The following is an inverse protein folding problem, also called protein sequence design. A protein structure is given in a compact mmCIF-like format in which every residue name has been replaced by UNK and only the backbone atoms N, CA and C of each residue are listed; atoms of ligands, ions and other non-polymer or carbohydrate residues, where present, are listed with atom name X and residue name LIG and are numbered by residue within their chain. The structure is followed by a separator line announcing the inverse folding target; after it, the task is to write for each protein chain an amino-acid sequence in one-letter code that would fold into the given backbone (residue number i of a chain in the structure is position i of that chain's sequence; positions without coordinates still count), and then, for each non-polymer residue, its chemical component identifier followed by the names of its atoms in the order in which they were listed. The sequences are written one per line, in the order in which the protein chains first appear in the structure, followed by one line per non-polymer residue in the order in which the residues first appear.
data_IF_798061166987
#
_entry.id   IF_798061166987
#
_cell.length_a   1.000
_cell.length_b   1.000
_cell.length_c   1.000
_cell.angle_alpha   90.00
_cell.angle_beta   90.00
_cell.angle_gamma   90.00
#
_symmetry.space_group_name_H-M   'P 1'
#
loop_
_entity.id
_entity.type
_entity.pdbx_description
1 polymer ?
#
# COMPACT_ATOMS: atom_id res chain seq x y z
N UNK A 1 17.28 3.11 -18.24
CA UNK A 1 16.34 2.61 -18.05
C UNK A 1 16.11 1.47 -16.95
N UNK A 2 16.98 0.66 -16.67
CA UNK A 2 17.02 -0.77 -15.47
C UNK A 2 17.05 -0.23 -14.45
N UNK A 3 17.90 0.81 -14.20
CA UNK A 3 17.99 1.24 -13.23
C UNK A 3 16.66 2.20 -12.44
N UNK A 4 16.02 3.29 -13.54
CA UNK A 4 14.41 3.63 -13.33
C UNK A 4 13.57 2.06 -12.91
N UNK A 5 13.51 1.56 -14.00
CA UNK A 5 12.82 0.62 -13.41
C UNK A 5 13.11 -0.47 -11.69
N UNK A 6 14.12 -0.51 -11.83
CA UNK A 6 14.52 -1.20 -10.23
C UNK A 6 14.18 -0.25 -9.05
N UNK A 7 14.20 1.14 -8.99
CA UNK A 7 13.80 2.20 -8.12
C UNK A 7 12.30 2.06 -8.03
N UNK A 8 11.44 1.91 -9.42
CA UNK A 8 9.99 1.93 -9.94
C UNK A 8 9.91 0.42 -8.93
N UNK A 9 10.26 -0.49 -9.09
CA UNK A 9 9.97 -1.56 -8.55
C UNK A 9 10.37 -1.85 -7.09
N UNK A 10 11.58 -1.04 -6.55
CA UNK A 10 11.57 -1.23 -4.93
C UNK A 10 10.51 -0.38 -4.37
N UNK A 11 10.05 0.66 -4.84
CA UNK A 11 8.69 1.49 -4.65
C UNK A 11 7.53 0.73 -4.17
N UNK A 12 7.64 0.02 -5.73
CA UNK A 12 6.20 -0.66 -5.43
C UNK A 12 6.58 -1.97 -4.33
N UNK A 13 7.18 -2.44 -3.97
CA UNK A 13 7.43 -3.34 -2.89
C UNK A 13 7.03 -2.61 -1.65
N UNK A 14 8.11 -1.17 -1.30
CA UNK A 14 7.75 -0.63 -0.15
C UNK A 14 6.40 0.07 -0.05
N UNK A 15 5.72 0.29 -0.41
CA UNK A 15 4.09 0.66 -0.31
C UNK A 15 3.26 -0.18 -0.53
N UNK A 16 3.29 -1.51 -0.51
CA UNK A 16 2.78 -2.75 -0.36
C UNK A 16 3.06 -3.21 0.59
N UNK A 17 4.70 -3.64 1.49
CA UNK A 17 4.40 -4.27 2.46
C UNK A 17 4.38 -4.12 3.45
N UNK A 18 3.42 -3.06 4.10
CA UNK A 18 2.82 -3.20 5.14
C UNK A 18 1.61 -3.27 4.97
N UNK A 19 1.49 -4.47 5.65
CA UNK A 19 0.23 -5.78 5.57
C UNK A 19 -1.21 -4.46 6.29
N UNK A 20 -1.92 -3.67 5.25
CA UNK A 20 -2.95 -3.34 6.28
C UNK A 20 -3.93 -4.48 5.59
N UNK A 21 -4.97 -3.60 6.17
CA UNK A 21 -6.46 -4.29 5.90
C UNK A 21 -6.79 -5.11 4.56
N UNK A 22 -5.93 -4.42 3.06
CA UNK A 22 -6.23 -5.20 2.01
C UNK A 22 -4.79 -7.07 1.75
N UNK A 23 -3.81 -6.72 2.91
CA UNK A 23 -3.15 -7.98 3.02
C UNK A 23 -3.45 -8.24 4.17
N UNK A 24 -4.78 -8.31 4.92
CA UNK A 24 -4.99 -9.53 5.23
C UNK A 24 -6.28 -10.31 5.00
N UNK A 25 -6.93 -9.27 4.25
CA UNK A 25 -8.16 -9.75 2.69
C UNK A 25 -7.20 -10.94 2.25
N UNK A 26 -6.12 -10.52 1.57
CA UNK A 26 -5.45 -11.51 0.61
C UNK A 26 -4.83 -12.86 1.35
N UNK A 27 -4.33 -12.21 2.97
CA UNK A 27 -4.19 -13.66 3.55
C UNK A 27 -5.11 -14.39 3.88
N UNK A 28 -6.49 -13.81 4.36
CA UNK A 28 -7.88 -14.74 4.38
C UNK A 28 -8.19 -15.68 3.52
N UNK A 29 -8.32 -15.23 2.24
CA UNK A 29 -8.55 -15.57 0.96
C UNK A 29 -7.66 -16.42 0.05
N UNK A 30 -6.03 -16.02 0.92
CA UNK A 30 -5.35 -17.36 0.31
C UNK A 30 -5.61 -18.53 1.15
N UNK A 31 -6.01 -18.40 2.51
CA UNK A 31 -6.39 -19.67 3.10
C UNK A 31 -7.87 -20.31 3.56
N UNK A 32 -8.89 -19.44 3.02
CA UNK A 32 -10.08 -20.12 2.93
C UNK A 32 -10.12 -20.76 1.37
N UNK A 33 -9.49 -20.08 0.81
CA UNK A 33 -10.04 -20.14 -0.82
C UNK A 33 -8.31 -20.55 -2.03
N UNK A 34 -7.18 -20.93 -1.68
CA UNK A 34 -6.25 -20.97 -1.54
C UNK A 34 -5.52 -19.64 -3.06
N UNK A 35 -4.01 -20.26 -3.38
CA UNK A 35 -3.57 -19.09 -4.05
C UNK A 35 -4.24 -18.16 -4.86
N UNK A 36 -4.87 -18.40 -5.77
CA UNK A 36 -5.29 -18.08 -6.35
C UNK A 36 -6.66 -16.75 -5.83
N UNK A 37 -7.20 -16.75 -5.05
CA UNK A 37 -7.89 -16.31 -4.46
C UNK A 37 -7.22 -14.84 -3.67
N UNK A 38 -6.06 -15.02 -2.99
CA UNK A 38 -5.33 -14.09 -2.21
C UNK A 38 -4.40 -13.43 -3.03
N UNK A 39 -4.26 -14.14 -4.47
CA UNK A 39 -3.26 -13.27 -5.21
C UNK A 39 -4.05 -12.26 -6.20
N UNK A 40 -5.30 -12.63 -6.04
CA UNK A 40 -6.74 -12.02 -6.98
C UNK A 40 -6.96 -10.54 -6.52
N UNK A 41 -6.42 -10.13 -4.82
CA UNK A 41 -6.60 -9.20 -4.07
C UNK A 41 -5.27 -8.26 -4.43
N UNK A 42 -4.14 -9.04 -4.05
CA UNK A 42 -3.01 -8.31 -4.79
C UNK A 42 -3.13 -7.52 -6.28
N UNK A 43 -3.00 -8.42 -7.01
CA UNK A 43 -3.47 -7.80 -8.47
C UNK A 43 -4.28 -6.71 -8.89
N UNK A 44 -5.61 -6.93 -7.68
CA UNK A 44 -6.19 -5.16 -7.99
C UNK A 44 -5.85 -3.79 -7.21
N UNK A 45 -4.89 -4.57 -6.27
CA UNK A 45 -3.84 -3.44 -5.47
C UNK A 45 -2.75 -2.67 -6.26
N UNK A 46 -1.92 -3.91 -7.17
CA UNK A 46 -1.06 -3.34 -8.46
C UNK A 46 -1.57 -2.59 -9.29
N UNK A 47 -2.82 -3.05 -9.37
CA UNK A 47 -3.24 -2.41 -10.82
C UNK A 47 -3.26 -0.35 -10.09
N UNK A 48 -4.18 -0.50 -8.78
CA UNK A 48 -4.53 0.55 -8.34
C UNK A 48 -2.96 1.84 -7.93
N UNK A 49 -1.80 0.64 -7.80
CA UNK A 49 -0.52 1.31 -7.57
C UNK A 49 -0.05 1.92 -8.34
N UNK A 50 -0.54 1.33 -9.88
CA UNK A 50 0.48 1.66 -11.15
C UNK A 50 -0.54 2.80 -11.57
N UNK A 51 -1.72 3.03 -10.70
CA UNK A 51 -2.84 4.13 -11.23
C UNK A 51 -2.12 4.89 -10.40
N UNK A 52 -1.51 5.07 -9.19
CA UNK A 52 -1.13 6.45 -8.33
C UNK A 52 -0.13 6.33 -9.28
N UNK A 53 1.34 4.98 -9.42
CA UNK A 53 2.24 5.81 -10.10
C UNK A 53 2.30 6.50 -11.34
N UNK A 54 1.01 6.36 -12.05
CA UNK A 54 0.63 7.28 -13.34
C UNK A 54 0.50 8.63 -13.35
N UNK A 55 -0.30 8.50 -12.24
CA UNK A 55 -0.76 10.51 -11.28
C UNK A 55 0.13 10.81 -10.55
N UNK A 56 1.23 10.00 -10.29
CA UNK A 56 2.47 10.39 -9.59
C UNK A 56 3.61 11.41 -10.92
N UNK A 57 3.78 10.04 -11.70
CA UNK A 57 4.42 10.69 -12.87
C UNK A 57 3.98 11.90 -13.65
N UNK A 58 2.57 12.01 -14.55
CA UNK A 58 2.02 12.77 -15.22
C UNK A 58 1.42 14.26 -14.27
N UNK A 59 1.55 14.06 -12.98
CA UNK A 59 0.72 15.15 -12.27
C UNK A 59 2.02 15.59 -11.97
N UNK A 60 3.51 15.54 -11.60
CA UNK A 60 4.44 16.08 -11.17
C UNK A 60 4.39 18.25 -11.09
N UNK A 61 3.72 18.42 -12.58
CA UNK A 61 3.81 19.79 -13.01
C UNK A 61 2.71 20.60 -11.49
N UNK A 62 1.69 19.78 -11.05
CA UNK A 62 0.75 20.17 -10.56
C UNK A 62 0.63 19.93 -9.17
N UNK A 63 1.30 18.88 -9.02
CA UNK A 63 2.11 18.39 -7.13
C UNK A 63 2.60 19.21 -6.80
N UNK A 64 3.78 19.75 -7.79
CA UNK A 64 5.02 20.95 -6.73
C UNK A 64 4.55 22.14 -6.46
N UNK A 65 3.72 22.61 -7.29
CA UNK A 65 3.14 23.74 -6.76
C UNK A 65 2.14 24.07 -5.31
N UNK A 66 1.14 22.54 -5.24
CA UNK A 66 0.51 22.68 -4.10
C UNK A 66 0.94 21.89 -3.07
N UNK A 67 2.03 21.11 -3.19
CA UNK A 67 2.41 20.25 -2.00
C UNK A 67 3.39 21.09 -1.04
N UNK A 68 3.75 22.17 -1.05
CA UNK A 68 4.56 23.14 0.00
C UNK A 68 3.33 23.61 1.24
N UNK A 69 2.18 23.89 0.87
CA UNK A 69 1.87 24.46 1.78
C UNK A 69 0.38 23.31 2.44
N UNK A 70 0.44 22.14 1.57
CA UNK A 70 -0.16 20.69 2.15
C UNK A 70 0.66 20.02 2.70
N UNK A 71 2.15 19.91 2.77
CA UNK A 71 2.72 19.28 3.70
C UNK A 71 2.13 19.14 4.71
N UNK A 72 2.29 19.81 5.82
CA UNK A 72 1.67 19.81 7.31
C UNK A 72 0.51 19.37 7.56
N UNK A 73 -0.64 20.06 7.09
CA UNK A 73 -1.90 19.37 7.14
C UNK A 73 -2.15 17.68 6.83
N UNK A 74 -1.50 17.53 5.45
CA UNK A 74 -1.10 16.06 5.09
C UNK A 74 -0.36 15.08 5.80
N UNK A 75 0.34 15.34 6.89
CA UNK A 75 1.59 15.22 7.86
C UNK A 75 0.40 15.32 8.98
N UNK A 76 -0.15 15.75 9.33
CA UNK A 76 -1.29 15.54 10.42
C UNK A 76 -2.24 15.03 10.06
N UNK A 77 -2.96 15.13 8.77
CA UNK A 77 -4.29 13.87 8.62
C UNK A 77 -3.48 12.81 8.78
N UNK A 78 -2.53 12.55 7.67
CA UNK A 78 -1.99 11.21 7.32
C UNK A 78 -1.91 10.58 8.96
N UNK A 79 -0.80 11.14 9.57
CA UNK A 79 -0.79 10.43 10.93
C UNK A 79 -1.90 10.54 12.05
N UNK A 80 -3.26 11.39 11.88
CA UNK A 80 -4.09 11.01 12.67
C UNK A 80 -4.90 9.57 11.86
N UNK A 81 -5.11 9.62 10.93
CA UNK A 81 -5.43 8.27 10.12
C UNK A 81 -4.87 6.95 10.14
N UNK A 82 -3.34 6.96 10.26
CA UNK A 82 -2.84 5.97 10.84
C UNK A 82 -2.84 5.40 12.24
N UNK A 83 -2.92 6.34 13.00
CA UNK A 83 -3.46 6.33 14.73
C UNK A 83 -5.16 5.09 14.30
N UNK A 84 -5.63 5.95 14.00
CA UNK A 84 -7.45 5.59 13.44
C UNK A 84 -7.25 3.61 13.38
N UNK A 85 -6.44 3.97 11.95
CA UNK A 85 -6.74 2.86 11.55
C UNK A 85 -6.06 1.21 12.28
N UNK A 86 -4.38 1.88 13.06
CA UNK A 86 -3.82 0.83 13.88
C UNK A 86 -4.81 0.70 15.07
N UNK A 87 -5.44 1.86 15.86
CA UNK A 87 -6.40 1.61 16.78
C UNK A 87 -7.76 0.55 16.22
N UNK A 88 -8.46 0.54 15.34
CA UNK A 88 -9.36 -0.17 14.88
C UNK A 88 -8.64 -1.21 14.61
N UNK A 89 -7.24 -1.39 14.22
CA UNK A 89 -7.08 -2.82 13.92
C UNK A 89 -6.66 -3.71 15.65
N UNK A 90 -6.06 -3.03 16.29
CA UNK A 90 -6.05 -3.42 17.65
C UNK A 90 -7.93 -3.91 18.47
N UNK A 91 -8.83 -3.02 18.37
CA UNK A 91 -10.00 -3.22 18.98
C UNK A 91 -11.08 -3.58 17.78
N UNK A 92 -10.79 -3.68 16.88
CA UNK A 92 -12.17 -4.53 15.98
C UNK A 92 -11.57 -5.69 15.51
N UNK A 93 -12.00 -7.40 15.79
CA UNK A 93 -11.81 -8.28 14.82
C UNK A 93 -11.25 -7.70 13.25
N UNK A 94 -10.12 -7.96 12.52
CA UNK A 94 -10.16 -7.36 11.42
C UNK A 94 -10.05 -7.86 9.94
N UNK A 95 -10.69 -9.37 10.48
CA UNK A 95 -11.24 -10.35 9.90
C UNK A 95 -12.79 -9.63 9.19
N UNK A 96 -13.44 -9.04 9.85
CA UNK A 96 -14.91 -8.50 9.87
C UNK A 96 -14.59 -6.94 9.34
N UNK A 97 -14.21 -6.66 8.92
CA UNK A 97 -13.87 -5.24 8.03
C UNK A 97 -13.63 -5.49 6.95
N UNK A 98 -13.07 -6.25 6.10
CA UNK A 98 -12.58 -6.77 4.95
C UNK A 98 -13.26 -7.46 4.44
N UNK A 99 -14.65 -7.94 5.01
CA UNK A 99 -15.16 -8.99 4.53
C UNK A 99 -16.18 -8.48 2.51
N UNK A 100 -15.27 -8.51 1.63
CA UNK A 100 -15.34 -8.20 0.73
C UNK A 100 -16.31 -9.30 -0.25
N UNK A 101 -17.49 -9.07 0.17
CA UNK A 101 -18.61 -10.03 -0.63
C UNK A 101 -18.27 -10.40 -2.05
N UNK A 102 -17.42 -10.21 -2.47
CA UNK A 102 -17.29 -10.67 -4.28
C UNK A 102 -16.90 -11.75 -4.24
N UNK A 103 -17.93 -12.61 -5.39
CA UNK A 103 -17.60 -13.75 -5.22
C UNK A 103 -16.70 -14.59 -5.94
N UNK A 104 -16.13 -13.89 -7.05
CA UNK A 104 -15.61 -15.10 -8.05
C UNK A 104 -13.58 -13.75 -7.86
N UNK A 105 -13.15 -14.28 -8.37
CA UNK A 105 -11.62 -13.92 -8.90
C UNK A 105 -11.93 -12.50 -9.21
N UNK A 106 -12.22 -12.30 -9.82
CA UNK A 106 -12.39 -10.62 -11.02
C UNK A 106 -13.13 -9.95 -9.93
N UNK A 107 -14.26 -9.75 -9.65
CA UNK A 107 -15.21 -8.77 -8.69
C UNK A 107 -13.72 -8.65 -7.09
N UNK A 108 -12.93 -9.55 -6.94
CA UNK A 108 -11.74 -9.47 -5.88
C UNK A 108 -10.81 -8.24 -6.35
N UNK A 109 -10.52 -8.40 -7.78
CA UNK A 109 -9.76 -7.66 -8.05
C UNK A 109 -10.35 -5.97 -8.07
N UNK A 110 -11.15 -6.19 -9.05
CA UNK A 110 -12.23 -4.83 -9.05
C UNK A 110 -12.20 -4.25 -7.71
N UNK A 111 -12.74 -5.37 -6.93
CA UNK A 111 -12.73 -4.61 -5.31
C UNK A 111 -11.94 -3.47 -4.50
N UNK A 112 -10.76 -4.82 -4.89
CA UNK A 112 -9.22 -4.54 -4.52
C UNK A 112 -8.14 -2.99 -4.86
N UNK A 113 -8.91 -3.25 -6.06
CA UNK A 113 -8.28 -2.19 -7.53
C UNK A 113 -9.20 -0.64 -6.54
N UNK A 114 -10.64 -0.72 -6.49
CA UNK A 114 -11.28 0.28 -6.17
C UNK A 114 -11.35 0.77 -4.60
N UNK A 115 -11.04 -0.32 -4.02
CA UNK A 115 -10.48 0.08 -2.70
C UNK A 115 -9.52 1.06 -2.24
N UNK A 116 -8.05 0.66 -3.33
CA UNK A 116 -6.48 0.67 -3.15
C UNK A 116 -6.59 2.19 -4.33
N UNK A 117 -7.88 2.62 -5.05
CA UNK A 117 -7.66 3.88 -5.80
C UNK A 117 -8.53 4.95 -4.36
N UNK A 118 -9.26 4.22 -4.00
CA UNK A 118 -10.08 5.68 -3.14
C UNK A 118 -9.33 5.71 -1.68
N UNK A 119 -8.19 4.90 -1.61
CA UNK A 119 -7.83 5.30 -0.04
C UNK A 119 -6.39 6.85 -0.43
N UNK A 120 -7.13 7.69 0.56
CA UNK A 120 -6.35 9.19 0.43
C UNK A 120 -4.77 8.91 0.84
N UNK A 121 -4.51 7.88 1.87
CA UNK A 121 -3.29 7.72 2.67
C UNK A 121 -2.65 7.06 1.34
N UNK A 122 -2.72 6.59 0.12
CA UNK A 122 -1.74 5.69 -0.54
C UNK A 122 -1.59 6.61 -1.76
N UNK A 123 -2.27 7.88 -2.44
CA UNK A 123 -1.88 8.93 -2.86
C UNK A 123 -0.53 9.71 -2.46
N UNK A 124 -0.88 10.19 -0.83
CA UNK A 124 -0.09 11.06 -0.01
C UNK A 124 1.30 10.05 -0.32
N UNK A 125 1.28 9.06 0.70
CA UNK A 125 2.22 7.89 0.46
C UNK A 125 3.29 8.02 -1.18
N UNK A 126 2.64 7.88 -2.15
CA UNK A 126 3.34 8.39 -3.73
C UNK A 126 3.79 9.48 -3.57
N UNK A 127 3.28 10.33 -2.89
CA UNK A 127 4.02 11.53 -3.24
C UNK A 127 5.09 11.37 -2.77
N UNK A 128 4.87 11.58 -1.33
CA UNK A 128 5.80 11.96 -0.51
C UNK A 128 7.42 10.71 -0.94
N UNK A 129 6.95 9.35 -1.59
CA UNK A 129 8.09 8.88 -1.79
C UNK A 129 8.95 9.23 -2.85
N UNK A 130 7.83 9.39 -3.87
CA UNK A 130 8.14 9.89 -5.13
C UNK A 130 9.35 11.07 -4.95
N UNK A 131 9.41 12.25 -4.29
CA UNK A 131 10.09 12.92 -3.34
C UNK A 131 11.52 12.56 -2.73
N UNK A 132 11.25 11.67 -1.88
CA UNK A 132 12.35 10.71 -1.13
C UNK A 132 13.50 10.40 -1.86
N UNK A 133 12.86 9.24 -3.06
CA UNK A 133 13.65 8.71 -3.88
C UNK A 133 14.07 9.54 -5.21
N UNK A 134 13.95 10.94 -4.98
CA UNK A 134 14.56 11.49 -6.39
C UNK A 134 13.88 11.47 -7.40
N UNK A 135 12.62 10.82 -7.85
CA UNK A 135 11.97 10.26 -8.92
C UNK A 135 11.68 10.99 -9.82
N UNK A 136 11.36 12.18 -8.73
CA UNK A 136 10.81 13.78 -9.61
C UNK A 136 11.38 14.36 -11.24
N UNK A 137 12.67 15.11 -10.79
CA UNK A 137 13.33 14.74 -11.97
C UNK A 137 13.73 13.91 -13.17
N UNK A 138 13.69 12.86 -12.47
CA UNK A 138 14.10 11.23 -13.59
C UNK A 138 12.88 11.30 -14.78
N UNK A 139 12.06 11.45 -13.73
CA UNK A 139 10.67 11.17 -14.47
C UNK A 139 10.21 11.94 -15.59
N UNK A 140 11.61 13.55 -15.88
CA UNK A 140 11.10 14.46 -16.46
C UNK A 140 12.14 14.33 -17.50
N UNK A 141 12.76 13.43 -17.49
CA UNK A 141 13.49 12.97 -18.31
C UNK A 141 14.19 11.53 -18.95
N UNK A 142 12.99 10.53 -18.73
CA UNK A 142 13.11 9.63 -19.34
C UNK A 142 11.56 8.69 -19.02
N UNK A 143 11.41 7.52 -19.89
CA UNK A 143 10.49 7.07 -20.05
C UNK A 143 9.32 6.58 -19.10
N UNK A 144 8.29 7.78 -18.04
CA UNK A 144 6.97 7.40 -17.58
C UNK A 144 6.18 5.82 -17.55
N UNK A 145 6.56 5.64 -18.77
CA UNK A 145 6.05 3.96 -18.18
C UNK A 145 6.90 3.28 -18.20
N UNK A 146 7.94 3.52 -17.96
CA UNK A 146 9.19 2.39 -17.17
C UNK A 146 8.98 2.39 -15.51
N UNK A 147 8.63 3.85 -15.18
CA UNK A 147 9.04 3.76 -13.46
C UNK A 147 7.18 3.35 -13.01
N UNK A 148 6.45 3.22 -14.09
CA UNK A 148 5.32 2.58 -13.82
C UNK A 148 4.93 1.32 -13.72
N UNK A 149 5.54 0.74 -14.82
CA UNK A 149 5.89 -0.86 -14.83
C UNK A 149 6.79 -1.66 -13.95
N UNK A 150 8.05 -0.65 -13.60
CA UNK A 150 8.82 -1.15 -12.32
C UNK A 150 7.77 -0.97 -10.75
N UNK A 151 7.00 -0.35 -10.72
CA UNK A 151 5.97 -0.04 -9.49
C UNK A 151 5.39 -1.12 -9.53
N UNK A 152 4.24 -1.73 -10.59
CA UNK A 152 2.77 -2.31 -10.66
C UNK A 152 3.96 -3.40 -10.63
N UNK A 153 5.13 -4.22 -11.00
CA UNK A 153 6.15 -5.32 -11.27
C UNK A 153 6.61 -5.86 -9.55
N UNK A 154 7.28 -4.84 -9.10
CA UNK A 154 7.14 -4.63 -8.18
C UNK A 154 6.44 -4.84 -6.43
N UNK A 155 4.94 -4.16 -6.68
CA UNK A 155 4.00 -4.68 -6.02
C UNK A 155 3.53 -6.08 -6.42
N UNK A 156 3.16 -6.19 -7.60
CA UNK A 156 3.08 -7.60 -7.94
C UNK A 156 3.84 -8.54 -7.17
N UNK A 157 5.13 -8.65 -7.57
CA UNK A 157 5.98 -9.98 -7.28
C UNK A 157 5.67 -9.79 -5.30
N UNK A 158 5.46 -8.56 -4.73
CA UNK A 158 5.10 -9.11 -3.20
C UNK A 158 3.93 -9.96 -3.37
N UNK A 159 2.56 -9.18 -3.35
CA UNK A 159 1.57 -10.17 -3.43
C UNK A 159 1.54 -11.57 -3.82
N UNK A 160 2.88 -11.73 -4.80
CA UNK A 160 2.55 -12.99 -5.69
C UNK A 160 3.54 -13.93 -4.25
N UNK A 161 4.49 -12.97 -3.96
CA UNK A 161 5.19 -14.25 -2.91
C UNK A 161 4.50 -14.31 -1.73
N UNK A 162 3.94 -13.00 -1.31
CA UNK A 162 2.78 -13.16 0.11
C UNK A 162 1.57 -14.24 -0.39
N UNK A 163 1.27 -14.39 -1.12
CA UNK A 163 0.32 -15.29 -0.98
C UNK A 163 0.96 -16.64 -1.66
N UNK A 164 1.76 -17.07 -2.15
CA UNK A 164 2.24 -17.78 -2.50
C UNK A 164 2.98 -18.92 -1.25
N UNK A 165 3.55 -17.79 -0.20
CA UNK A 165 4.73 -18.29 1.08
C UNK A 165 2.93 -18.86 1.93
N UNK A 166 1.94 -17.71 1.69
CA UNK A 166 1.04 -18.10 2.71
C UNK A 166 0.44 -19.45 2.50
N UNK A 167 -0.32 -19.84 1.01
CA UNK A 167 -0.58 -20.64 0.40
C UNK A 167 0.02 -22.24 0.49
N UNK A 168 1.47 -22.18 0.52
CA UNK A 168 2.66 -23.25 1.23
C UNK A 168 2.76 -23.67 2.30
N UNK A 169 2.60 -22.60 3.44
CA UNK A 169 3.03 -22.60 4.55
C UNK A 169 1.22 -22.76 5.61
N UNK A 170 -0.25 -22.37 4.95
CA UNK A 170 -1.17 -22.81 5.57
C UNK A 170 -1.52 -23.84 6.04
N UNK A 171 -0.68 -24.98 6.00
CA UNK A 171 -0.63 -26.35 6.96
C UNK A 171 -0.05 -26.11 8.00
N UNK A 172 0.76 -25.71 8.21
CA UNK A 172 1.75 -25.56 9.43
C UNK A 172 1.29 -24.14 10.01
N UNK A 173 0.33 -23.11 9.45
CA UNK A 173 -0.12 -21.43 10.24
C UNK A 173 -0.57 -22.37 11.63
N UNK A 174 0.01 -21.40 12.87
CA UNK A 174 -0.98 -21.50 14.00
C UNK A 174 -2.34 -20.61 13.72
N UNK A 175 -3.53 -21.10 13.89
CA UNK A 175 -4.86 -20.50 14.13
C UNK A 175 -4.99 -18.91 14.30
N UNK A 176 -4.27 -18.68 15.05
CA UNK A 176 -3.86 -16.90 15.49
C UNK A 176 -2.97 -16.06 14.89
N UNK A 177 -2.36 -17.27 13.65
CA UNK A 177 -1.43 -16.12 12.72
C UNK A 177 -1.88 -15.12 12.24
N UNK A 178 -2.94 -15.11 11.85
CA UNK A 178 -3.79 -13.81 11.14
C UNK A 178 -4.10 -12.53 12.01
N UNK A 179 -4.12 -13.15 13.23
CA UNK A 179 -4.65 -12.64 14.25
C UNK A 179 -3.06 -11.41 15.03
N UNK A 180 -1.87 -12.67 14.86
CA UNK A 180 -0.79 -11.27 15.39
C UNK A 180 -0.02 -10.68 14.50
N UNK A 181 -0.51 -10.96 13.17
CA UNK A 181 0.33 -10.46 11.85
C UNK A 181 -0.41 -8.66 11.91
N UNK A 182 -2.06 -8.93 12.44
CA UNK A 182 -2.74 -7.35 12.43
C UNK A 182 -2.38 -6.73 13.88
N UNK A 183 -2.04 -7.51 14.72
CA UNK A 183 -1.49 -6.87 15.90
C UNK A 183 -0.01 -6.17 15.35
N UNK A 184 0.70 -6.57 15.12
CA UNK A 184 1.86 -6.33 14.72
C UNK A 184 1.89 -5.06 13.45
N UNK A 185 0.86 -4.99 12.66
CA UNK A 185 0.73 -3.99 11.34
C UNK A 185 0.48 -2.70 12.27
N UNK A 186 -0.69 -3.10 12.99
CA UNK A 186 -1.53 -2.21 13.70
C UNK A 186 -0.57 -1.58 14.47
N UNK A 187 0.38 -2.14 15.61
CA UNK A 187 1.54 -1.06 16.40
C UNK A 187 2.27 -0.44 15.50
N UNK A 188 2.45 -1.06 14.45
CA UNK A 188 3.75 -0.35 13.42
C UNK A 188 2.75 1.23 12.91
N UNK A 189 1.62 1.11 12.18
CA UNK A 189 0.85 1.93 11.98
C UNK A 189 0.84 3.11 13.18
N UNK A 190 0.65 2.74 14.25
CA UNK A 190 0.58 3.56 14.99
C UNK A 190 2.12 4.38 14.84
N UNK A 191 3.13 2.97 15.44
CA UNK A 191 4.11 4.20 15.95
C UNK A 191 4.56 4.94 14.63
N UNK A 192 4.35 4.78 13.05
CA UNK A 192 4.33 5.48 11.99
C UNK A 192 3.58 7.25 12.19
N UNK A 193 2.43 6.45 12.54
CA UNK A 193 1.01 8.19 12.92
C UNK A 193 1.51 8.69 14.06
N UNK A 194 2.54 8.21 14.85
CA UNK A 194 3.13 9.42 15.70
C UNK A 194 4.17 9.63 15.27
N UNK A 195 5.28 9.34 14.97
CA UNK A 195 6.37 9.70 13.93
C UNK A 195 5.89 10.68 12.73
N UNK A 196 4.85 10.66 12.05
CA UNK A 196 4.26 11.59 11.36
C UNK A 196 3.88 12.81 12.12
N UNK A 197 2.96 12.66 13.03
CA UNK A 197 2.73 13.80 13.91
C UNK A 197 3.63 14.66 14.93
N UNK A 198 5.27 13.53 15.08
CA UNK A 198 5.58 14.38 15.93
C UNK A 198 6.29 15.75 14.99
N UNK A 199 6.83 14.14 13.62
CA UNK A 199 7.75 15.07 12.54
C UNK A 199 6.77 16.92 12.20
N UNK A 200 5.76 16.82 11.87
CA UNK A 200 4.68 17.61 11.62
C UNK A 200 5.24 19.01 12.59
N UNK A 201 4.99 18.17 14.14
CA UNK A 201 4.78 19.34 15.06
C UNK A 201 6.59 19.95 15.39
N UNK A 202 7.78 19.10 14.79
CA UNK A 202 9.04 19.96 14.84
C UNK A 202 8.85 20.68 13.49
N UNK A 203 8.09 20.44 12.50
CA UNK A 203 8.56 21.49 11.76
C UNK A 203 8.16 22.76 11.80
N UNK A 204 7.04 23.19 12.85
CA UNK A 204 6.10 24.16 13.06
C UNK A 204 6.87 25.12 14.09
N UNK A 205 8.16 24.59 15.15
CA UNK A 205 9.61 25.05 15.69
C UNK A 205 10.10 25.46 15.26
#
# INVERSE_FOLDING_TARGET
MLLLFAKGALLGVIITAPLGPIGMLCIKRTLERGFSAGFSCGLGTALGDASYALVAVTGIAVFEQTMSAATLPLAIGGGILLLALGYRGLTHDPVRAANVRAAGLMGTTLATFLLTVSNPATILSFGALFAGFGLTEETRRFSSAVIVGGVFSGSLAWWFFLSGTVSFARDKLPRDFTAKVVRGTSYLLILFGLAALASAAYSLL
#
